data_IF_729078669443
#
_entry.id   IF_729078669443
#
_cell.length_a   1.000
_cell.length_b   1.000
_cell.length_c   1.000
_cell.angle_alpha   90.00
_cell.angle_beta   90.00
_cell.angle_gamma   90.00
#
_symmetry.space_group_name_H-M   'P 1'
#
loop_
_entity.id
_entity.type
_entity.pdbx_description
1 polymer ?
#
# COMPACT_ATOMS: atom_id res chain seq x y z
N UNK A 1 -10.67 16.37 -1.81
CA UNK A 1 -10.99 14.64 -2.30
C UNK A 1 -9.44 13.69 -1.76
N UNK A 2 -8.84 13.86 -1.07
CA UNK A 2 -8.02 12.77 -0.75
C UNK A 2 -8.18 12.12 0.12
N UNK A 3 -8.93 12.16 1.34
CA UNK A 3 -9.47 11.14 2.16
C UNK A 3 -10.30 9.98 1.91
N UNK A 4 -11.30 10.34 1.01
CA UNK A 4 -12.23 9.01 0.10
C UNK A 4 -11.08 8.25 -0.81
N UNK A 5 -9.89 8.31 -1.23
CA UNK A 5 -9.15 7.79 -1.82
C UNK A 5 -8.55 6.69 -1.03
N UNK A 6 -8.06 7.07 0.07
CA UNK A 6 -7.11 6.20 1.24
C UNK A 6 -7.91 5.00 1.66
N UNK A 7 -9.19 5.38 1.66
CA UNK A 7 -10.50 4.70 2.99
C UNK A 7 -11.11 3.69 1.63
N UNK A 8 -11.01 3.89 0.45
CA UNK A 8 -11.33 3.18 -0.59
C UNK A 8 -10.32 2.06 -0.79
N UNK A 9 -9.05 2.37 -0.78
CA UNK A 9 -8.09 2.10 -1.33
C UNK A 9 -7.21 0.62 0.13
N UNK A 10 -8.04 1.13 1.41
CA UNK A 10 -7.92 0.11 2.02
C UNK A 10 -8.71 -1.00 2.45
N UNK A 11 -10.14 -0.23 1.69
CA UNK A 11 -11.26 -1.42 1.54
C UNK A 11 -10.81 -2.44 0.86
N UNK A 12 -10.56 -1.84 -0.38
CA UNK A 12 -10.23 -2.63 -1.83
C UNK A 12 -8.88 -3.69 -1.39
N UNK A 13 -7.98 -3.68 -0.67
CA UNK A 13 -6.64 -4.21 -0.50
C UNK A 13 -7.30 -5.47 0.78
N UNK A 14 -8.09 -5.06 1.83
CA UNK A 14 -8.39 -5.72 2.73
C UNK A 14 -9.28 -6.75 2.20
N UNK A 15 -10.35 -6.49 0.87
CA UNK A 15 -10.94 -7.17 0.04
C UNK A 15 -10.32 -7.86 -0.60
N UNK A 16 -8.80 -7.94 -0.86
CA UNK A 16 -8.14 -8.79 -1.58
C UNK A 16 -8.05 -8.23 -3.13
N UNK A 17 -8.87 -6.80 -3.26
CA UNK A 17 -9.00 -7.02 -5.25
C UNK A 17 -7.96 -6.01 -5.61
N UNK A 18 -7.48 -5.30 -4.83
CA UNK A 18 -5.76 -4.56 -5.03
C UNK A 18 -4.31 -5.22 -4.52
N UNK A 19 -3.36 -5.14 -4.84
CA UNK A 19 -2.30 -5.38 -4.07
C UNK A 19 -1.65 -4.32 -3.25
N UNK A 20 -0.55 -4.19 -2.39
CA UNK A 20 -0.35 -2.90 -1.98
C UNK A 20 0.17 -2.14 -2.77
N UNK A 21 0.63 -2.53 -3.81
CA UNK A 21 1.17 -1.11 -4.68
C UNK A 21 0.18 -0.40 -5.20
N UNK A 22 -0.66 -1.28 -6.19
CA UNK A 22 -2.30 -0.73 -6.51
C UNK A 22 -2.86 0.12 -5.67
N UNK A 23 -2.85 -0.24 -4.12
CA UNK A 23 -3.95 0.29 -3.36
C UNK A 23 -3.39 1.73 -2.86
N UNK A 24 -1.76 1.55 -2.78
CA UNK A 24 -0.78 3.04 -2.00
C UNK A 24 -1.21 3.22 -3.47
N UNK A 25 -0.90 3.30 -4.68
CA UNK A 25 -0.71 3.93 -5.97
C UNK A 25 -2.06 5.60 -5.72
N UNK A 26 -3.37 4.09 -5.88
CA UNK A 26 -4.56 4.56 -5.68
C UNK A 26 -4.77 5.69 -4.55
N UNK A 27 -4.33 5.50 -3.66
CA UNK A 27 -4.39 6.34 -2.50
C UNK A 27 -3.42 7.65 -2.08
N UNK A 28 -2.39 7.62 -3.41
CA UNK A 28 -1.41 8.91 -3.54
C UNK A 28 -0.66 8.95 -2.66
N UNK A 29 -0.25 7.84 -1.99
CA UNK A 29 0.93 7.47 -1.04
C UNK A 29 1.80 6.84 -1.26
N UNK A 30 2.67 6.24 -0.63
CA UNK A 30 4.37 5.46 -0.65
C UNK A 30 3.55 4.13 0.10
N UNK A 31 4.29 3.20 -0.70
CA UNK A 31 3.77 1.86 0.08
C UNK A 31 3.96 1.87 1.35
N UNK A 32 5.42 1.86 1.87
CA UNK A 32 5.67 1.99 2.95
C UNK A 32 4.78 2.97 4.07
N UNK A 33 4.24 4.53 3.16
CA UNK A 33 3.20 5.07 4.03
C UNK A 33 1.73 4.13 4.15
N UNK A 34 1.44 3.34 3.51
CA UNK A 34 0.48 2.45 2.83
C UNK A 34 0.45 1.50 3.59
N UNK A 35 1.28 1.11 4.37
CA UNK A 35 1.69 -0.19 5.13
C UNK A 35 1.26 0.39 6.87
N UNK A 36 1.97 1.85 7.18
CA UNK A 36 1.58 2.42 8.46
C UNK A 36 -0.08 2.27 8.43
N UNK A 37 -0.59 2.78 7.31
CA UNK A 37 -2.12 2.87 7.80
C UNK A 37 -2.60 1.55 7.93
N UNK A 38 -2.11 0.36 7.40
CA UNK A 38 -2.96 -0.75 7.46
C UNK A 38 -2.92 -0.97 8.72
N UNK A 39 -1.32 -1.55 9.48
CA UNK A 39 -0.93 -1.20 11.11
C UNK A 39 -2.09 -0.41 12.04
N UNK A 40 -1.88 0.32 11.24
CA UNK A 40 -2.79 1.35 12.97
C UNK A 40 -4.46 1.07 12.57
N UNK A 41 -4.72 0.17 11.57
CA UNK A 41 -6.28 -0.54 11.54
C UNK A 41 -6.13 -2.33 11.77
N UNK A 42 -5.24 -2.85 12.01
CA UNK A 42 -4.82 -4.05 12.50
C UNK A 42 -5.31 -4.75 11.19
N UNK A 43 -4.76 -4.44 9.95
CA UNK A 43 -4.77 -5.02 8.83
C UNK A 43 -3.39 -5.93 8.69
N UNK A 44 -3.24 -7.51 8.48
CA UNK A 44 -2.11 -7.26 8.23
C UNK A 44 -1.64 -7.66 6.89
N UNK A 45 -0.26 -6.96 6.37
CA UNK A 45 0.18 -7.20 5.54
C UNK A 45 1.34 -8.40 5.46
N UNK A 46 1.19 -8.95 4.29
CA UNK A 46 2.17 -10.20 4.33
C UNK A 46 3.58 -9.68 4.24
N UNK A 47 4.61 -10.68 4.70
CA UNK A 47 5.67 -10.80 4.77
C UNK A 47 6.50 -10.54 3.27
N UNK A 48 5.77 -11.49 2.17
CA UNK A 48 6.20 -11.09 0.98
C UNK A 48 5.38 -9.63 0.10
N UNK A 49 4.85 -9.16 0.87
CA UNK A 49 4.23 -7.61 0.18
C UNK A 49 4.90 -6.99 0.96
N UNK A 50 5.38 -7.08 2.34
CA UNK A 50 6.50 -5.76 3.13
C UNK A 50 7.92 -5.84 1.81
N UNK A 51 8.31 -7.19 1.90
CA UNK A 51 9.55 -7.41 1.24
C UNK A 51 9.59 -6.64 -0.32
N UNK A 52 8.29 -6.47 -0.68
CA UNK A 52 8.11 -5.94 -2.39
C UNK A 52 8.05 -4.63 -2.12
N UNK A 53 7.21 -4.07 -1.10
CA UNK A 53 7.76 -2.56 -0.68
C UNK A 53 8.95 -2.06 -0.41
N UNK A 54 9.95 -2.97 0.40
CA UNK A 54 11.08 -2.57 0.50
C UNK A 54 12.06 -2.41 -0.78
N UNK A 55 11.95 -3.68 -1.23
CA UNK A 55 12.26 -3.44 -2.80
C UNK A 55 12.30 -2.56 -3.76
N UNK A 56 10.99 -1.84 -4.11
CA UNK A 56 10.46 -1.03 -4.59
C UNK A 56 10.96 0.50 -4.78
N UNK A 57 11.27 0.54 -3.40
CA UNK A 57 12.11 1.82 -2.99
C UNK A 57 13.41 1.89 -3.66
N UNK A 58 14.45 0.79 -3.91
CA UNK A 58 15.43 0.65 -4.38
C UNK A 58 15.95 0.46 -6.09
N UNK A 59 14.20 0.31 -6.56
CA UNK A 59 14.55 -0.06 -8.07
C UNK A 59 14.23 1.75 -9.36
N UNK A 60 13.58 2.23 -8.30
CA UNK A 60 13.10 3.58 -9.02
C UNK A 60 14.62 4.41 -9.69
N UNK A 61 15.56 4.28 -9.37
CA UNK A 61 16.74 4.61 -9.97
C UNK A 61 17.82 3.91 -10.66
N UNK A 62 17.27 3.58 -12.02
CA UNK A 62 18.30 2.91 -13.12
C UNK A 62 17.34 2.67 -14.46
N UNK A 63 17.70 3.97 -14.64
CA UNK A 63 17.33 3.62 -16.58
C UNK A 63 17.22 5.52 -16.80
#
# INVERSE_FOLDING_TARGET
MATNALSSALTLYGARTLTLEQAATQAGVSEAEFIRQLERRGIEVTEAERSAAAGSDHTARAD
#
